data_IF_425487656080
#
_entry.id   IF_425487656080
#
_cell.length_a   1.000
_cell.length_b   1.000
_cell.length_c   1.000
_cell.angle_alpha   90.00
_cell.angle_beta   90.00
_cell.angle_gamma   90.00
#
_symmetry.space_group_name_H-M   'P 1'
#
loop_
_entity.id
_entity.type
_entity.pdbx_description
1 polymer ?
#
# COMPACT_ATOMS: atom_id res chain seq x y z
N UNK A 1 -16.33 -13.85 -8.07
CA UNK A 1 -15.21 -14.45 -7.81
C UNK A 1 -14.29 -14.64 -9.68
N UNK A 2 -15.31 -15.68 -10.37
CA UNK A 2 -14.64 -16.14 -11.52
C UNK A 2 -13.92 -15.30 -12.59
N UNK A 3 -14.47 -14.24 -12.66
CA UNK A 3 -14.62 -13.05 -13.92
C UNK A 3 -13.20 -12.48 -13.51
N UNK A 4 -12.66 -11.97 -12.43
CA UNK A 4 -11.43 -11.39 -11.62
C UNK A 4 -10.40 -12.21 -11.96
N UNK A 5 -9.98 -13.63 -11.98
CA UNK A 5 -8.86 -14.01 -12.33
C UNK A 5 -8.17 -14.06 -13.19
N UNK A 6 -9.06 -13.69 -14.49
CA UNK A 6 -8.36 -13.51 -15.73
C UNK A 6 -7.21 -12.52 -16.11
N UNK A 7 -8.26 -11.34 -15.54
CA UNK A 7 -7.38 -9.93 -15.62
C UNK A 7 -6.19 -9.72 -14.56
N UNK A 8 -6.36 -10.20 -13.55
CA UNK A 8 -5.02 -10.27 -13.00
C UNK A 8 -4.04 -10.98 -13.02
N UNK A 9 -4.28 -12.12 -13.48
CA UNK A 9 -3.13 -12.77 -14.57
C UNK A 9 -2.21 -11.36 -15.51
N UNK A 10 -3.17 -11.47 -16.48
CA UNK A 10 -2.95 -10.33 -17.41
C UNK A 10 -2.49 -8.95 -17.36
N UNK A 11 -2.71 -8.23 -16.32
CA UNK A 11 -2.81 -6.81 -15.84
C UNK A 11 -2.33 -6.87 -14.52
N UNK A 12 -1.89 -7.80 -13.48
CA UNK A 12 -1.87 -7.58 -12.35
C UNK A 12 -3.11 -7.24 -11.19
N UNK A 13 -2.87 -6.78 -10.21
CA UNK A 13 -3.71 -6.42 -9.39
C UNK A 13 -4.03 -5.20 -9.47
N UNK A 14 -3.35 -3.99 -9.77
CA UNK A 14 -3.24 -3.04 -9.64
C UNK A 14 -3.99 -2.55 -11.41
N UNK A 15 -3.45 -2.93 -12.49
CA UNK A 15 -4.01 -3.03 -13.63
C UNK A 15 -5.67 -3.32 -13.76
N UNK A 16 -5.51 -4.78 -13.23
CA UNK A 16 -7.31 -5.04 -12.80
C UNK A 16 -8.09 -3.96 -12.37
N UNK A 17 -7.53 -3.57 -11.00
CA UNK A 17 -8.23 -2.61 -10.08
C UNK A 17 -8.85 -0.98 -10.51
N UNK A 18 -7.59 -0.47 -11.66
CA UNK A 18 -7.56 0.49 -12.38
C UNK A 18 -8.87 0.43 -13.70
N UNK A 19 -9.15 -0.98 -14.41
CA UNK A 19 -10.01 -1.39 -15.21
C UNK A 19 -11.42 -1.64 -14.77
N UNK A 20 -11.84 -2.04 -13.68
CA UNK A 20 -12.59 -2.19 -13.05
C UNK A 20 -13.74 -0.93 -12.81
N UNK A 21 -12.61 -0.02 -11.90
CA UNK A 21 -13.04 1.49 -11.38
C UNK A 21 -13.30 2.15 -12.80
N UNK A 22 -12.24 2.03 -13.75
CA UNK A 22 -12.80 2.41 -15.17
C UNK A 22 -13.98 1.77 -15.87
N UNK A 23 -14.41 1.36 -15.69
CA UNK A 23 -15.49 0.02 -16.14
C UNK A 23 -16.62 0.70 -15.54
N UNK A 24 -16.73 0.63 -14.10
CA UNK A 24 -17.96 1.31 -13.21
C UNK A 24 -17.66 2.42 -13.37
N UNK A 25 -17.04 3.45 -13.59
CA UNK A 25 -17.05 4.81 -13.25
C UNK A 25 -18.18 5.53 -14.93
N UNK A 26 -18.08 4.40 -15.70
CA UNK A 26 -18.97 4.79 -17.03
C UNK A 26 -20.15 4.89 -16.47
N UNK A 27 -20.77 4.33 -15.42
CA UNK A 27 -22.09 4.29 -14.66
C UNK A 27 -23.05 6.08 -14.68
N UNK A 28 -21.87 6.80 -14.68
CA UNK A 28 -22.16 8.21 -14.07
C UNK A 28 -22.52 8.44 -12.83
N UNK A 29 -22.40 9.63 -12.34
CA UNK A 29 -22.16 10.09 -10.91
C UNK A 29 -23.83 9.75 -9.98
N UNK A 30 -24.70 10.11 -10.95
CA UNK A 30 -26.13 9.55 -9.74
C UNK A 30 -26.57 8.02 -10.13
N UNK A 31 -25.88 7.36 -10.68
CA UNK A 31 -26.15 6.08 -10.69
C UNK A 31 -24.90 5.17 -9.76
N UNK A 32 -23.38 5.61 -9.38
CA UNK A 32 -23.08 5.93 -8.21
C UNK A 32 -23.34 6.28 -7.46
N UNK A 33 -24.36 7.52 -6.65
CA UNK A 33 -24.63 7.70 -5.80
C UNK A 33 -25.56 7.00 -5.03
N UNK A 34 -26.64 6.48 -6.07
CA UNK A 34 -27.32 5.37 -5.65
C UNK A 34 -27.01 4.16 -5.34
N UNK A 35 -25.80 3.72 -5.89
CA UNK A 35 -25.28 2.68 -5.29
C UNK A 35 -24.92 2.77 -4.03
N UNK A 36 -24.17 3.98 -3.28
CA UNK A 36 -23.40 4.74 -1.77
C UNK A 36 -24.74 4.78 -1.32
N UNK A 37 -25.89 4.90 -1.69
CA UNK A 37 -27.18 5.32 -0.71
C UNK A 37 -27.58 3.63 -0.54
N UNK A 38 -27.74 2.95 -1.90
CA UNK A 38 -28.15 1.43 -1.33
C UNK A 38 -27.45 0.58 -0.55
N UNK A 39 -25.95 0.80 -0.05
CA UNK A 39 -25.25 -0.16 0.37
C UNK A 39 -24.83 0.75 1.68
N UNK A 40 -25.34 1.51 2.27
CA UNK A 40 -24.51 2.11 3.42
C UNK A 40 -24.84 1.78 4.34
N UNK A 41 -26.27 0.89 4.28
CA UNK A 41 -26.61 0.09 5.50
C UNK A 41 -26.12 -1.36 5.78
N UNK A 42 -25.12 -1.81 4.72
CA UNK A 42 -24.40 -3.32 4.62
C UNK A 42 -23.05 -2.90 5.49
N UNK A 43 -23.16 -3.89 6.29
CA UNK A 43 -22.16 -4.10 7.79
C UNK A 43 -21.07 -4.98 7.20
N UNK A 44 -20.98 -6.07 6.23
CA UNK A 44 -20.47 -6.74 5.45
C UNK A 44 -19.74 -6.14 4.39
N UNK A 45 -18.29 -6.79 5.14
CA UNK A 45 -17.43 -6.28 4.10
C UNK A 45 -16.96 -7.32 2.80
N UNK A 46 -16.50 -6.99 1.92
CA UNK A 46 -16.31 -7.73 0.43
C UNK A 46 -15.73 -9.06 1.23
N UNK A 47 -15.93 -10.63 0.54
CA UNK A 47 -15.30 -11.61 1.32
C UNK A 47 -13.86 -11.37 0.85
N UNK A 48 -12.71 -11.94 2.06
CA UNK A 48 -12.06 -12.00 2.11
C UNK A 48 -11.13 -10.62 2.65
N UNK A 49 -11.81 -9.80 2.71
CA UNK A 49 -11.69 -8.46 3.55
C UNK A 49 -12.09 -8.64 5.34
N UNK A 50 -10.80 -8.71 6.06
CA UNK A 50 -10.93 -8.33 7.23
C UNK A 50 -10.67 -7.13 7.81
N UNK A 51 -10.48 -6.82 9.51
CA UNK A 51 -9.87 -5.99 9.87
C UNK A 51 -8.98 -5.49 9.53
N UNK A 52 -7.54 -6.43 9.18
CA UNK A 52 -6.71 -6.04 9.07
C UNK A 52 -6.42 -5.34 7.84
N UNK A 53 -7.15 -5.65 6.89
CA UNK A 53 -7.02 -4.91 5.74
C UNK A 53 -7.77 -3.76 5.50
N UNK A 54 -8.60 -3.81 6.12
CA UNK A 54 -9.15 -2.43 6.31
C UNK A 54 -8.37 -1.19 7.23
N UNK A 55 -7.64 -1.82 7.98
CA UNK A 55 -6.82 -1.27 9.12
C UNK A 55 -5.72 -0.42 7.99
N UNK A 56 -5.23 -1.62 7.09
CA UNK A 56 -4.07 -1.59 5.92
C UNK A 56 -4.64 0.09 5.12
N UNK A 57 -5.97 -0.06 4.92
CA UNK A 57 -6.13 0.54 3.42
C UNK A 57 -6.62 1.98 4.53
N UNK A 58 -7.27 2.58 5.44
CA UNK A 58 -7.76 2.96 6.49
C UNK A 58 -6.04 3.92 6.63
N UNK A 59 -5.46 3.37 7.23
CA UNK A 59 -4.00 3.58 7.29
C UNK A 59 -3.15 4.52 5.90
N UNK A 60 -2.83 3.69 5.14
CA UNK A 60 -2.22 4.23 3.65
C UNK A 60 -2.98 5.23 3.25
N UNK A 61 -4.39 5.25 2.48
CA UNK A 61 -5.06 5.93 2.00
C UNK A 61 -5.43 7.07 2.26
N UNK A 62 -5.28 7.25 4.30
CA UNK A 62 -5.19 8.49 4.56
C UNK A 62 -4.14 9.26 4.30
N UNK A 63 -2.58 8.85 4.45
CA UNK A 63 -1.55 9.27 4.02
C UNK A 63 -1.76 9.98 2.22
N UNK A 64 -2.32 8.92 1.33
CA UNK A 64 -2.57 9.36 -0.17
C UNK A 64 -3.34 10.52 -0.46
N UNK A 65 -3.75 10.95 0.81
CA UNK A 65 -4.76 12.29 0.76
C UNK A 65 -4.16 13.07 1.35
N UNK A 66 -3.72 12.96 2.74
CA UNK A 66 -3.00 13.93 3.45
C UNK A 66 -1.85 15.07 2.89
N UNK A 67 -0.77 13.58 2.21
CA UNK A 67 0.68 14.57 1.93
C UNK A 67 0.02 14.93 1.27
N UNK A 68 -0.60 15.13 -0.38
CA UNK A 68 -0.65 16.05 -1.94
C UNK A 68 -1.52 17.26 -0.85
N UNK A 69 -1.98 17.53 0.24
CA UNK A 69 -3.08 18.36 0.66
C UNK A 69 -1.82 19.35 1.53
N UNK A 70 -0.65 18.85 2.46
CA UNK A 70 -0.09 19.80 2.80
C UNK A 70 -0.24 19.09 4.74
N UNK A 71 -1.28 18.34 5.08
CA UNK A 71 -1.48 18.05 6.13
C UNK A 71 -0.89 16.79 6.72
N UNK A 72 -0.04 17.04 7.90
CA UNK A 72 0.88 16.33 8.85
C UNK A 72 -0.08 15.25 9.68
N UNK A 73 -0.49 14.17 9.19
CA UNK A 73 -1.32 12.95 9.75
C UNK A 73 -0.33 11.84 10.26
N UNK A 74 0.00 11.91 11.41
CA UNK A 74 0.77 10.56 12.11
C UNK A 74 -0.40 9.10 12.43
N UNK A 75 0.45 8.24 11.92
CA UNK A 75 -0.19 6.56 12.31
C UNK A 75 -0.18 6.54 13.59
N UNK A 76 -1.18 6.41 14.29
CA UNK A 76 -1.15 5.63 15.32
C UNK A 76 0.15 4.28 15.88
N UNK A 77 0.90 4.42 16.06
CA UNK A 77 2.56 3.59 16.62
C UNK A 77 2.04 2.09 16.28
N UNK A 78 1.33 1.70 17.62
CA UNK A 78 0.64 0.17 17.74
C UNK A 78 0.13 -0.04 16.30
N UNK A 79 -0.77 0.50 15.59
CA UNK A 79 -1.93 0.27 14.97
C UNK A 79 -0.73 0.16 13.19
N UNK A 80 -0.26 0.89 12.85
CA UNK A 80 1.34 0.50 12.26
C UNK A 80 2.13 -0.22 12.29
N UNK A 81 2.89 -0.77 13.05
CA UNK A 81 3.59 -1.83 13.42
C UNK A 81 2.66 -2.99 12.69
N UNK A 82 1.63 -3.42 13.54
CA UNK A 82 0.90 -4.46 13.32
C UNK A 82 0.65 -4.36 11.42
N UNK A 83 0.31 -2.66 10.72
CA UNK A 83 -0.09 -2.83 9.23
C UNK A 83 1.26 -3.11 8.44
N UNK A 84 2.80 -2.38 8.99
CA UNK A 84 4.29 -2.95 9.05
C UNK A 84 4.05 -4.44 9.02
N UNK A 85 3.77 -5.25 9.87
CA UNK A 85 3.95 -7.16 9.46
C UNK A 85 2.94 -7.61 8.38
N UNK A 86 1.30 -6.86 8.79
CA UNK A 86 0.58 -7.54 7.57
C UNK A 86 1.32 -7.25 5.83
N UNK A 87 1.76 -6.28 5.84
CA UNK A 87 2.48 -5.52 4.53
C UNK A 87 3.31 -6.52 3.97
N UNK A 88 4.02 -7.56 4.94
CA UNK A 88 4.87 -8.15 4.81
C UNK A 88 4.59 -9.73 4.22
N UNK A 89 2.93 -9.86 4.40
CA UNK A 89 2.59 -10.92 3.57
C UNK A 89 1.84 -10.57 2.50
N UNK A 90 1.32 -9.34 2.11
CA UNK A 90 0.82 -8.75 0.97
C UNK A 90 1.38 -7.86 0.01
N UNK A 91 2.90 -8.17 0.25
CA UNK A 91 3.74 -7.12 -0.79
C UNK A 91 3.87 -7.37 -2.05
N UNK A 92 3.28 -8.89 -2.22
CA UNK A 92 3.71 -9.57 -3.17
C UNK A 92 2.57 -8.49 -4.56
N UNK A 93 1.47 -8.28 -3.81
CA UNK A 93 0.18 -8.03 -4.51
C UNK A 93 0.71 -6.29 -4.48
N UNK A 94 1.23 -5.89 -4.02
CA UNK A 94 1.38 -4.32 -3.94
C UNK A 94 2.46 -3.86 -4.59
N UNK A 95 3.26 -4.99 -5.09
CA UNK A 95 4.79 -4.98 -5.89
C UNK A 95 5.86 -4.54 -5.39
N UNK A 96 6.05 -4.60 -3.70
CA UNK A 96 7.05 -4.05 -2.91
C UNK A 96 7.69 -5.41 -2.82
N UNK A 97 7.07 -6.34 -2.87
CA UNK A 97 7.60 -7.69 -2.28
C UNK A 97 9.51 -7.51 -2.44
N UNK A 98 9.60 -7.37 -3.78
CA UNK A 98 11.65 -6.74 -3.47
C UNK A 98 12.12 -6.40 -2.97
N UNK A 99 11.61 -4.95 -2.88
CA UNK A 99 12.03 -4.55 -1.47
C UNK A 99 12.40 -4.95 0.05
N UNK A 100 11.20 -5.44 0.56
CA UNK A 100 10.94 -6.31 1.42
C UNK A 100 11.56 -7.43 1.63
N UNK A 101 12.33 -8.07 0.61
CA UNK A 101 13.29 -9.02 1.04
C UNK A 101 14.73 -8.67 0.61
N UNK A 102 15.16 -7.39 0.27
CA UNK A 102 16.65 -6.95 0.04
C UNK A 102 17.34 -5.96 1.24
N UNK A 103 16.12 -5.96 2.09
CA UNK A 103 17.16 -4.60 2.94
C UNK A 103 16.25 -5.59 4.76
N UNK A 104 17.03 -5.17 5.61
CA UNK A 104 16.33 -4.58 7.03
C UNK A 104 15.29 -3.85 7.49
N UNK A 105 14.61 -3.77 7.72
CA UNK A 105 13.43 -2.69 8.09
C UNK A 105 13.74 -2.63 9.38
N UNK A 106 14.04 -1.23 10.21
CA UNK A 106 13.88 -1.13 11.62
C UNK A 106 13.13 0.14 11.87
N UNK A 107 12.14 0.47 12.69
CA UNK A 107 11.41 1.75 13.09
C UNK A 107 12.31 2.22 13.95
N UNK A 108 12.37 3.46 14.42
CA UNK A 108 13.44 4.74 14.98
C UNK A 108 12.13 5.31 15.96
N UNK A 109 11.15 5.24 15.72
CA UNK A 109 10.07 5.50 16.90
C UNK A 109 9.41 4.67 17.52
N UNK A 110 8.89 3.03 16.79
CA UNK A 110 8.49 2.41 17.37
C UNK A 110 9.07 0.86 17.60
N UNK A 111 8.98 -0.12 17.86
CA UNK A 111 9.38 -1.47 18.71
C UNK A 111 9.04 -2.17 17.25
N UNK A 112 9.41 -2.15 15.93
CA UNK A 112 9.29 -2.65 14.71
C UNK A 112 10.53 -3.12 14.31
N UNK A 113 10.83 -4.50 13.74
CA UNK A 113 11.84 -4.99 13.04
C UNK A 113 11.50 -6.04 12.02
N UNK A 114 12.14 -6.06 10.40
CA UNK A 114 11.67 -7.37 10.05
C UNK A 114 12.41 -7.07 8.50
N UNK A 115 12.72 -7.95 8.07
CA UNK A 115 13.71 -8.59 6.63
C UNK A 115 15.34 -8.47 6.92
N UNK A 116 16.17 -8.71 6.27
CA UNK A 116 17.28 -9.27 6.16
C UNK A 116 18.28 -8.36 5.37
N UNK A 117 19.16 -8.19 5.23
CA UNK A 117 20.35 -7.04 4.49
C UNK A 117 20.60 -6.03 4.96
N UNK A 118 21.02 -5.06 3.91
CA UNK A 118 21.57 -3.79 4.34
C UNK A 118 20.55 -2.62 5.48
N UNK A 119 20.58 -2.07 6.11
CA UNK A 119 19.70 -1.50 7.42
C UNK A 119 18.98 -0.22 6.22
N UNK A 120 17.70 -0.22 6.71
CA UNK A 120 16.99 0.96 6.27
C UNK A 120 15.96 1.43 7.76
N UNK A 121 16.29 2.47 8.74
CA UNK A 121 16.29 3.23 9.47
C UNK A 121 15.37 4.20 9.58
N UNK A 122 13.85 4.31 9.72
CA UNK A 122 13.55 5.37 9.97
C UNK A 122 11.74 5.31 10.57
N UNK A 123 11.06 6.36 10.67
CA UNK A 123 9.94 6.22 11.32
C UNK A 123 9.15 5.02 10.54
N UNK A 124 7.62 4.34 11.65
CA UNK A 124 7.15 3.50 11.14
C UNK A 124 6.04 3.85 9.99
N UNK A 125 5.49 5.17 9.84
CA UNK A 125 4.62 5.60 8.73
C UNK A 125 5.00 5.88 7.80
N UNK A 126 6.56 6.21 7.21
CA UNK A 126 6.94 5.83 6.00
C UNK A 126 7.39 4.29 5.89
N UNK A 127 7.89 3.78 6.94
CA UNK A 127 8.03 2.20 6.41
C UNK A 127 6.71 1.94 6.12
N UNK A 128 6.16 1.89 6.57
CA UNK A 128 4.31 1.34 6.20
C UNK A 128 4.30 1.78 4.68
N UNK A 129 4.25 3.17 4.18
CA UNK A 129 4.22 3.53 2.66
C UNK A 129 5.30 2.55 2.42
N UNK A 130 6.49 2.54 2.55
CA UNK A 130 7.66 1.74 1.65
C UNK A 130 7.10 0.27 1.45
N UNK A 131 6.60 -0.30 2.48
CA UNK A 131 5.97 -1.42 2.21
C UNK A 131 4.56 -1.92 1.66
N UNK A 132 3.82 -0.47 1.87
CA UNK A 132 2.75 -1.04 0.57
C UNK A 132 3.14 -0.39 -0.60
N UNK A 133 4.18 0.11 -0.71
CA UNK A 133 4.88 0.42 -2.27
C UNK A 133 4.54 1.44 -2.90
N UNK A 134 4.39 2.43 -1.72
CA UNK A 134 4.57 3.76 -2.22
C UNK A 134 5.76 4.74 -2.05
N UNK A 135 5.70 5.60 -2.52
CA UNK A 135 7.19 6.28 -2.27
C UNK A 135 6.90 7.27 -0.94
N UNK A 136 7.99 6.83 0.05
CA UNK A 136 7.94 7.45 1.62
C UNK A 136 9.22 8.53 1.30
N UNK A 137 8.90 9.43 2.48
CA UNK A 137 9.67 10.82 2.97
C UNK A 137 10.96 9.86 2.73
N UNK A 138 12.02 9.73 1.78
CA UNK A 138 13.43 9.28 1.54
C UNK A 138 14.44 10.40 2.87
N UNK A 139 14.27 11.76 3.24
CA UNK A 139 15.03 12.16 3.66
C UNK A 139 14.97 11.85 5.32
N UNK A 140 13.57 10.83 5.62
CA UNK A 140 13.78 10.54 7.21
C UNK A 140 14.25 9.07 7.18
N UNK A 141 14.84 8.67 6.24
CA UNK A 141 15.48 7.36 6.00
C UNK A 141 17.16 7.33 6.27
N UNK A 142 17.57 6.09 7.15
CA UNK A 142 19.15 6.15 7.62
C UNK A 142 19.06 4.73 7.25
N UNK A 143 20.82 4.54 6.61
CA UNK A 143 21.37 3.17 6.48
C UNK A 143 21.60 2.79 5.13
N UNK A 144 22.68 1.61 5.08
CA UNK A 144 22.59 1.58 3.82
C UNK A 144 22.28 0.95 2.21
N UNK A 145 20.76 0.44 3.75
CA UNK A 145 19.66 -0.31 2.38
C UNK A 145 18.88 0.81 1.29
N UNK A 146 19.12 2.39 2.10
CA UNK A 146 18.22 3.40 1.19
C UNK A 146 18.88 3.41 -0.03
N UNK A 147 19.38 3.37 -0.43
CA UNK A 147 20.14 3.38 -2.29
C UNK A 147 19.92 1.99 -2.50
N UNK A 148 19.94 0.72 -1.72
CA UNK A 148 19.82 -0.31 -2.65
C UNK A 148 17.98 -0.23 -2.91
N UNK A 149 17.22 -0.07 -1.88
CA UNK A 149 15.43 0.43 -2.04
C UNK A 149 15.29 1.36 -3.35
N UNK A 150 15.94 2.36 -3.36
CA UNK A 150 15.84 3.60 -3.93
C UNK A 150 16.19 2.68 -5.81
N UNK A 151 16.78 2.88 -5.87
CA UNK A 151 17.37 1.57 -7.10
C UNK A 151 16.64 0.79 -7.34
N UNK A 152 16.28 -0.07 -6.81
CA UNK A 152 14.97 -1.10 -7.17
C UNK A 152 13.71 -0.24 -7.39
N UNK A 153 13.33 0.82 -6.63
CA UNK A 153 11.76 1.32 -7.46
C UNK A 153 12.22 1.73 -8.31
N UNK A 154 13.85 2.74 -8.84
CA UNK A 154 13.80 3.27 -9.97
C UNK A 154 13.82 1.94 -11.65
N UNK A 155 14.21 0.84 -11.16
CA UNK A 155 14.04 0.03 -12.08
C UNK A 155 12.94 -0.81 -12.19
N UNK A 156 12.08 -0.57 -11.11
CA UNK A 156 10.06 -0.89 -11.23
C UNK A 156 9.50 -0.32 -11.87
N UNK A 157 9.66 1.30 -12.05
CA UNK A 157 9.13 2.27 -13.17
C UNK A 157 10.15 2.33 -14.10
N UNK A 158 11.12 2.38 -14.63
CA UNK A 158 11.75 2.24 -15.88
C UNK A 158 10.78 0.54 -17.02
N UNK A 159 10.22 -0.24 -15.70
CA UNK A 159 9.67 -1.40 -16.73
C UNK A 159 8.13 -0.97 -16.92
N UNK A 160 7.77 0.04 -16.44
CA UNK A 160 6.28 -0.10 -16.88
C UNK A 160 6.04 0.86 -17.92
N UNK A 161 7.05 1.27 -18.64
CA UNK A 161 7.33 2.19 -20.15
C UNK A 161 7.89 1.74 -20.95
N UNK A 162 8.26 0.10 -20.37
CA UNK A 162 8.49 -0.89 -21.73
C UNK A 162 8.52 -2.20 -22.30
#
# INVERSE_FOLDING_TARGET
>A
MLKLMPSMIIHGYNGMTLRDGQQRGRAGAKAILQQYEQFATCRRGPAMVNLKETLTDTLVHFQDLARPLGIVHKMPQEAAVEVAHRLERTGMMLGSHKVNRAVKMTASDADFESGQGDPVIGPIDELVMLRAGRSPQWELFEGGGVGVVQSLLTRREAKKFT
#
